data_IF_455325338624
#
_entry.id   IF_455325338624
#
_cell.length_a   1.000
_cell.length_b   1.000
_cell.length_c   1.000
_cell.angle_alpha   90.00
_cell.angle_beta   90.00
_cell.angle_gamma   90.00
#
_symmetry.space_group_name_H-M   'P 1'
#
loop_
_entity.id
_entity.type
_entity.pdbx_description
1 polymer ?
#
# COMPACT_ATOMS: atom_id res chain seq x y z
N UNK A 1 -1.20 19.06 21.61
CA UNK A 1 -2.29 19.21 20.51
C UNK A 1 -2.67 18.01 19.89
N UNK A 2 -3.71 17.30 19.91
CA UNK A 2 -4.10 16.04 18.68
C UNK A 2 -3.86 17.04 16.87
N UNK A 3 -2.88 16.72 16.54
CA UNK A 3 -3.17 16.78 15.18
C UNK A 3 -4.65 16.56 14.48
N UNK A 4 -4.47 15.38 14.82
CA UNK A 4 -5.39 13.94 13.86
C UNK A 4 -6.61 13.45 15.08
N UNK A 5 -7.65 12.93 14.29
CA UNK A 5 -8.78 12.31 15.57
C UNK A 5 -8.15 10.95 15.19
N UNK A 6 -8.24 10.13 16.80
CA UNK A 6 -7.50 9.12 16.80
C UNK A 6 -8.10 8.01 16.12
N UNK A 7 -9.64 7.93 15.35
CA UNK A 7 -10.05 6.95 14.22
C UNK A 7 -9.40 7.47 13.15
N UNK A 8 -8.91 8.51 12.54
CA UNK A 8 -8.36 8.69 11.22
C UNK A 8 -7.08 8.29 11.06
N UNK A 9 -6.39 8.16 12.33
CA UNK A 9 -4.72 8.01 12.45
C UNK A 9 -5.07 6.04 12.47
N UNK A 10 -6.30 5.63 13.46
CA UNK A 10 -6.05 4.13 12.98
C UNK A 10 -6.69 3.62 11.72
N UNK A 11 -7.19 4.20 10.62
CA UNK A 11 -7.97 4.11 9.45
C UNK A 11 -6.47 4.26 8.24
N UNK A 12 -6.09 5.25 8.77
CA UNK A 12 -4.66 5.47 7.78
C UNK A 12 -3.53 4.40 8.31
N UNK A 13 -3.40 3.90 9.32
CA UNK A 13 -2.64 3.49 10.13
C UNK A 13 -2.88 2.16 9.54
N UNK A 14 -3.55 1.54 9.09
CA UNK A 14 -3.50 -0.12 8.74
C UNK A 14 -3.02 0.02 6.99
N UNK A 15 -3.26 0.96 6.45
CA UNK A 15 -2.28 1.46 5.06
C UNK A 15 -0.46 1.11 5.35
N UNK A 16 0.29 1.14 6.32
CA UNK A 16 1.41 0.82 6.78
C UNK A 16 2.18 -0.97 6.65
N UNK A 17 0.68 -1.75 7.39
CA UNK A 17 0.90 -2.91 7.36
C UNK A 17 1.30 -3.62 5.54
N UNK A 18 1.21 -3.25 5.01
CA UNK A 18 2.13 -3.41 3.64
C UNK A 18 3.66 -3.26 3.50
N UNK A 19 4.14 -2.24 4.59
CA UNK A 19 5.56 -1.73 4.87
C UNK A 19 5.92 -2.96 5.46
N UNK A 20 5.02 -3.59 6.18
CA UNK A 20 5.46 -4.64 7.44
C UNK A 20 5.73 -5.86 6.57
N UNK A 21 5.05 -6.23 5.53
CA UNK A 21 5.01 -7.91 4.54
C UNK A 21 6.05 -7.30 3.42
N UNK A 22 6.65 -5.52 3.54
CA UNK A 22 7.73 -5.68 2.34
C UNK A 22 8.78 -6.55 2.17
N UNK A 23 9.29 -7.13 2.89
CA UNK A 23 10.40 -8.22 2.86
C UNK A 23 10.18 -9.58 2.58
N UNK A 24 8.62 -9.46 2.50
CA UNK A 24 8.21 -11.41 1.54
C UNK A 24 7.94 -10.64 0.21
N UNK A 25 7.72 -9.40 -0.27
CA UNK A 25 7.73 -9.11 -1.63
C UNK A 25 8.95 -8.56 -1.93
N UNK A 26 9.82 -8.89 -1.44
CA UNK A 26 11.37 -8.11 -1.85
C UNK A 26 12.26 -9.41 -2.05
N UNK A 27 12.07 -10.21 -0.65
CA UNK A 27 13.12 -11.55 -0.87
C UNK A 27 12.67 -12.83 -0.77
N UNK A 28 10.74 -12.93 -0.36
CA UNK A 28 10.35 -14.23 -0.34
C UNK A 28 9.78 -15.00 -1.94
N UNK A 29 10.88 -14.46 -2.62
CA UNK A 29 10.61 -15.17 -4.01
C UNK A 29 9.36 -15.17 -4.74
N UNK A 30 7.97 -14.03 -3.68
CA UNK A 30 6.97 -14.40 -4.11
C UNK A 30 6.80 -13.40 -5.95
N UNK A 31 5.96 -14.13 -6.88
CA UNK A 31 5.48 -13.61 -7.89
C UNK A 31 4.47 -13.88 -8.44
N UNK A 32 4.01 -12.78 -7.40
CA UNK A 32 2.17 -12.30 -7.52
C UNK A 32 1.55 -12.54 -8.95
N UNK A 33 2.50 -11.57 -9.80
CA UNK A 33 2.34 -11.38 -11.81
C UNK A 33 2.67 -11.83 -12.33
N UNK A 34 3.28 -13.64 -12.03
CA UNK A 34 3.88 -14.75 -12.38
C UNK A 34 5.20 -13.86 -13.14
N UNK A 35 5.98 -14.86 -14.22
CA UNK A 35 7.59 -14.62 -14.95
C UNK A 35 7.20 -14.45 -16.31
N UNK A 36 8.41 -13.08 -16.94
CA UNK A 36 8.21 -13.74 -18.41
C UNK A 36 9.94 -13.94 -18.87
N UNK A 37 10.13 -14.10 -20.00
CA UNK A 37 11.12 -14.94 -20.30
C UNK A 37 11.57 -13.48 -20.87
N UNK A 38 11.05 -12.01 -21.75
CA UNK A 38 11.46 -11.04 -21.76
C UNK A 38 11.50 -10.51 -20.83
N UNK A 39 13.38 -9.93 -20.73
CA UNK A 39 14.02 -9.01 -19.53
C UNK A 39 12.98 -7.79 -19.28
N UNK A 40 12.39 -6.94 -20.51
CA UNK A 40 11.88 -5.70 -20.23
C UNK A 40 10.48 -5.87 -19.72
N UNK A 41 9.33 -7.26 -19.64
CA UNK A 41 8.11 -7.39 -18.98
C UNK A 41 8.71 -7.60 -17.72
N UNK A 42 10.02 -8.68 -17.87
CA UNK A 42 9.91 -9.15 -16.10
C UNK A 42 10.74 -8.33 -15.16
N UNK A 43 10.95 -7.01 -15.90
CA UNK A 43 11.13 -5.56 -15.22
C UNK A 43 9.65 -5.10 -15.08
N UNK A 44 9.04 -4.82 -15.70
CA UNK A 44 7.52 -4.60 -15.15
C UNK A 44 6.66 -5.16 -14.58
N UNK A 45 7.02 -6.20 -14.43
CA UNK A 45 6.18 -7.31 -13.73
C UNK A 45 7.05 -7.19 -11.88
N UNK A 46 8.75 -7.36 -11.67
CA UNK A 46 9.27 -6.56 -10.30
C UNK A 46 8.82 -4.98 -10.02
N UNK A 47 8.61 -4.49 -10.56
CA UNK A 47 8.42 -3.01 -10.53
C UNK A 47 6.40 -3.09 -9.96
N UNK A 48 6.15 -3.80 -10.38
CA UNK A 48 4.36 -4.16 -10.28
C UNK A 48 4.47 -4.63 -9.12
N UNK A 49 5.30 -5.77 -8.66
CA UNK A 49 5.50 -6.15 -7.63
C UNK A 49 5.93 -5.37 -6.17
N UNK A 50 6.41 -4.68 -6.20
CA UNK A 50 6.97 -3.75 -5.23
C UNK A 50 5.76 -2.80 -5.54
N UNK A 51 5.39 -2.12 -6.17
CA UNK A 51 4.05 -1.45 -6.25
C UNK A 51 2.78 -1.33 -5.25
N UNK A 52 2.74 -3.00 -4.99
CA UNK A 52 2.00 -3.68 -4.02
C UNK A 52 2.38 -3.12 -2.22
N UNK A 53 3.44 -3.06 -2.43
CA UNK A 53 3.59 -2.64 -0.69
C UNK A 53 3.90 -1.32 -0.71
N UNK A 54 4.51 -0.56 -1.67
CA UNK A 54 5.01 1.08 -1.59
C UNK A 54 3.72 1.73 -1.94
N UNK A 55 2.72 1.52 -3.01
CA UNK A 55 1.79 2.68 -3.01
C UNK A 55 0.54 2.79 -1.81
N UNK A 56 0.22 1.40 -0.92
CA UNK A 56 -0.27 1.65 0.37
C UNK A 56 0.23 2.73 1.70
N UNK A 57 1.46 2.23 1.70
CA UNK A 57 2.35 3.23 1.74
C UNK A 57 2.64 4.78 1.74
N UNK A 58 2.50 5.13 1.03
CA UNK A 58 2.60 6.49 0.41
C UNK A 58 0.96 7.41 0.61
N UNK A 59 -0.10 5.95 0.20
CA UNK A 59 -1.42 6.80 0.63
C UNK A 59 -1.95 6.78 2.05
N UNK A 60 -0.99 6.47 2.72
CA UNK A 60 -0.82 6.66 4.02
C UNK A 60 -0.28 8.56 4.47
N UNK A 61 0.62 8.87 3.68
CA UNK A 61 0.75 10.24 3.88
C UNK A 61 0.09 10.98 3.34
N UNK A 62 -0.09 10.68 2.30
CA UNK A 62 -1.35 11.57 1.32
C UNK A 62 -2.65 11.72 1.89
N UNK A 63 -3.00 10.80 2.78
CA UNK A 63 -4.35 10.65 3.25
C UNK A 63 -3.89 11.70 4.23
N UNK A 64 -3.20 11.27 5.00
CA UNK A 64 -3.13 12.50 6.82
C UNK A 64 -2.15 14.14 5.86
N UNK A 65 -1.92 14.47 5.15
CA UNK A 65 -1.68 15.54 4.78
C UNK A 65 -2.86 16.33 3.55
N UNK A 66 -3.93 15.38 2.84
CA UNK A 66 -5.07 15.80 2.61
C UNK A 66 -5.82 16.14 3.84
N UNK A 67 -6.25 15.46 4.91
CA UNK A 67 -7.24 16.09 6.05
C UNK A 67 -6.44 16.85 6.74
N UNK A 68 -5.15 17.18 6.96
CA UNK A 68 -4.42 18.22 7.76
C UNK A 68 -4.97 19.45 7.05
N UNK A 69 -5.28 19.49 5.70
CA UNK A 69 -5.24 20.73 4.69
C UNK A 69 -6.35 20.88 4.31
N UNK A 70 -7.45 20.27 5.26
CA UNK A 70 -8.96 20.31 5.52
C UNK A 70 -10.07 19.72 4.45
N UNK A 71 -9.13 18.89 3.28
CA UNK A 71 -9.49 18.47 2.53
C UNK A 71 -10.25 16.92 3.20
N UNK A 72 -10.83 16.46 4.22
CA UNK A 72 -11.29 16.08 5.26
C UNK A 72 -11.44 14.64 4.28
N UNK A 73 -12.58 14.66 3.52
CA UNK A 73 -13.40 14.02 2.56
C UNK A 73 -12.38 13.25 1.67
N UNK A 74 -11.44 13.66 1.25
CA UNK A 74 -10.77 13.05 0.10
C UNK A 74 -9.76 12.22 0.94
N UNK A 75 -8.91 13.01 2.44
CA UNK A 75 -8.08 12.50 3.53
C UNK A 75 -8.69 11.04 3.72
N UNK A 76 -10.08 11.08 3.81
CA UNK A 76 -10.57 9.81 4.04
C UNK A 76 -11.19 8.90 2.78
N UNK A 77 -11.39 9.48 2.10
CA UNK A 77 -11.23 8.74 0.81
C UNK A 77 -10.21 8.12 0.39
N UNK A 78 -8.72 8.58 0.37
CA UNK A 78 -7.52 7.88 -0.12
C UNK A 78 -7.22 6.81 0.99
N UNK A 79 -7.24 7.02 2.38
CA UNK A 79 -7.19 6.47 3.54
C UNK A 79 -7.96 4.91 3.21
N UNK A 80 -9.20 4.96 2.63
CA UNK A 80 -9.98 3.84 2.36
C UNK A 80 -9.04 3.05 1.19
N UNK A 81 -9.12 3.96 0.28
CA UNK A 81 -8.58 3.43 -1.04
C UNK A 81 -7.03 2.13 -0.63
N UNK A 82 -6.50 3.28 0.35
CA UNK A 82 -5.22 2.21 0.87
C UNK A 82 -5.83 0.96 1.70
N UNK A 83 -6.32 0.93 2.14
CA UNK A 83 -7.01 -0.11 2.82
C UNK A 83 -7.17 -1.37 2.01
N UNK A 84 -8.08 -1.02 0.65
CA UNK A 84 -8.48 -1.93 -0.55
C UNK A 84 -7.41 -2.52 -0.69
N UNK A 85 -6.34 -1.52 -1.18
CA UNK A 85 -5.11 -2.04 -1.58
C UNK A 85 -4.18 -2.84 -0.42
N UNK A 86 -3.84 -2.54 0.54
CA UNK A 86 -3.39 -3.14 2.09
C UNK A 86 -4.41 -4.63 2.16
N UNK A 87 -5.87 -4.89 1.74
CA UNK A 87 -6.05 -6.12 1.93
C UNK A 87 -5.92 -6.96 0.56
N UNK A 88 -5.67 -6.39 -0.32
CA UNK A 88 -4.87 -6.86 -1.89
C UNK A 88 -3.47 -7.35 -1.28
N UNK A 89 -3.07 -6.34 -0.54
CA UNK A 89 -1.45 -6.81 -0.34
C UNK A 89 -1.47 -8.13 0.17
N UNK A 90 -1.90 -8.16 1.40
CA UNK A 90 -2.79 -9.49 1.96
C UNK A 90 -3.01 -10.46 1.77
N UNK A 91 -3.88 -9.91 0.32
CA UNK A 91 -4.17 -11.39 -0.19
C UNK A 91 -3.22 -12.10 -1.11
N UNK A 92 -2.36 -11.30 -1.80
CA UNK A 92 -1.38 -11.99 -2.93
C UNK A 92 -0.07 -12.46 -1.89
N UNK A 93 -0.30 -12.11 -0.72
CA UNK A 93 0.78 -13.50 -0.03
C UNK A 93 -0.15 -14.87 0.03
N UNK A 94 -1.04 -14.84 0.39
CA UNK A 94 -2.03 -16.54 -0.18
C UNK A 94 -1.95 -17.05 -1.55
N UNK A 95 -1.61 -16.41 -2.29
CA UNK A 95 -1.89 -16.58 -3.53
C UNK A 95 -0.31 -17.51 -4.39
N UNK A 96 0.76 -17.22 -3.55
CA UNK A 96 2.24 -17.40 -4.40
C UNK A 96 2.74 -17.97 -3.33
#
# INVERSE_FOLDING_TARGET
>A
MNLFPKWMLALAGVNLIPVLLSPFYMFGGLQPFGTSDSTFVRFLLYMLTNAVWFVPSILFFVSLDLFRRGYEKAGVAVALVGVALTATCVALLFQA
#
